data_IF_080056882879
#
_entry.id   IF_080056882879
#
_cell.length_a   1.000
_cell.length_b   1.000
_cell.length_c   1.000
_cell.angle_alpha   90.00
_cell.angle_beta   90.00
_cell.angle_gamma   90.00
#
_symmetry.space_group_name_H-M   'P 1'
#
loop_
_entity.id
_entity.type
_entity.pdbx_description
1 polymer ?
#
# COMPACT_ATOMS: atom_id res chain seq x y z
N UNK A 1 -4.80 24.56 -21.42
CA UNK A 1 -5.53 24.11 -19.96
C UNK A 1 -5.35 22.96 -19.95
N UNK A 2 -6.13 21.33 -20.25
CA UNK A 2 -5.82 20.27 -19.44
C UNK A 2 -4.69 20.15 -19.10
N UNK A 3 -3.20 19.88 -19.99
CA UNK A 3 -2.24 19.46 -19.50
C UNK A 3 -1.60 20.21 -18.20
N UNK A 4 -2.11 21.31 -18.15
CA UNK A 4 -1.50 22.18 -16.19
C UNK A 4 -3.11 21.48 -15.61
N UNK A 5 -4.11 21.00 -15.55
CA UNK A 5 -4.65 19.58 -14.79
C UNK A 5 -4.53 18.90 -14.34
N UNK A 6 -3.71 18.00 -15.60
CA UNK A 6 -3.25 16.79 -15.51
C UNK A 6 -2.16 16.62 -14.45
N UNK A 7 -1.23 17.64 -14.52
CA UNK A 7 0.07 17.96 -14.04
C UNK A 7 -0.33 18.43 -12.18
N UNK A 8 -1.29 19.52 -12.20
CA UNK A 8 -1.64 19.68 -10.92
C UNK A 8 -2.61 18.73 -10.44
N UNK A 9 -2.93 17.59 -11.23
CA UNK A 9 -3.70 16.45 -10.19
C UNK A 9 -2.51 15.42 -9.68
N UNK A 10 -1.62 15.05 -10.47
CA UNK A 10 -0.17 14.02 -10.23
C UNK A 10 0.71 15.14 -9.21
N UNK A 11 0.80 16.42 -9.07
CA UNK A 11 1.51 16.87 -8.10
C UNK A 11 0.53 17.56 -6.49
N UNK A 12 -0.74 16.87 -6.50
CA UNK A 12 -1.40 17.50 -5.12
C UNK A 12 -1.35 16.09 -4.60
N UNK A 13 -1.09 16.52 -3.06
CA UNK A 13 -0.95 15.29 -2.18
C UNK A 13 -2.43 14.95 -1.92
N UNK A 14 -3.26 16.35 -1.65
CA UNK A 14 -4.52 16.16 -0.96
C UNK A 14 -5.59 15.28 -2.28
N UNK A 15 -6.27 14.35 -2.32
CA UNK A 15 -6.46 13.25 -2.91
C UNK A 15 -7.86 13.92 -3.29
N UNK A 16 -8.88 14.50 -2.93
CA UNK A 16 -9.81 15.09 -2.99
C UNK A 16 -9.95 16.31 -4.13
N UNK A 17 -8.45 17.41 -3.73
CA UNK A 17 -8.17 18.16 -4.75
C UNK A 17 -8.06 17.70 -6.01
N UNK A 18 -6.60 16.50 -5.66
CA UNK A 18 -6.17 15.78 -7.01
C UNK A 18 -7.48 15.41 -7.96
N UNK A 19 -8.21 14.79 -7.44
CA UNK A 19 -9.55 14.17 -8.67
C UNK A 19 -10.08 15.55 -8.95
N UNK A 20 -10.36 16.73 -8.21
CA UNK A 20 -11.14 17.97 -8.64
C UNK A 20 -10.23 18.50 -9.83
N UNK A 21 -9.08 18.45 -9.76
CA UNK A 21 -8.35 18.32 -11.21
C UNK A 21 -8.18 17.82 -11.96
N UNK A 22 -8.44 16.51 -11.92
CA UNK A 22 -8.88 15.57 -12.83
C UNK A 22 -10.39 15.61 -13.25
N UNK A 23 -10.82 16.00 -12.69
CA UNK A 23 -12.29 16.21 -13.50
C UNK A 23 -12.27 17.51 -14.51
N UNK A 24 -11.34 18.37 -14.36
CA UNK A 24 -11.89 19.35 -15.08
C UNK A 24 -11.06 19.01 -16.44
N UNK A 25 -10.43 18.37 -16.05
CA UNK A 25 -8.91 17.76 -17.42
C UNK A 25 -10.29 17.01 -18.38
N UNK A 26 -11.12 16.20 -17.75
CA UNK A 26 -11.75 15.16 -18.57
C UNK A 26 -13.23 15.71 -18.94
N UNK A 27 -13.55 16.70 -18.73
CA UNK A 27 -14.67 17.83 -19.22
C UNK A 27 -14.51 18.11 -20.73
N UNK A 28 -12.84 18.73 -20.62
CA UNK A 28 -12.46 19.29 -21.56
C UNK A 28 -11.94 18.36 -22.84
N UNK A 29 -11.38 17.26 -22.47
CA UNK A 29 -10.75 16.22 -23.05
C UNK A 29 -11.14 14.66 -22.82
N UNK A 30 -12.42 14.38 -22.75
CA UNK A 30 -13.00 12.69 -22.20
C UNK A 30 -12.66 11.89 -23.47
N UNK A 31 -12.33 12.49 -24.37
CA UNK A 31 -11.80 11.00 -25.45
C UNK A 31 -10.55 11.11 -25.76
N UNK A 32 -9.06 11.61 -24.57
CA UNK A 32 -7.94 11.13 -24.64
C UNK A 32 -7.64 10.58 -23.69
N UNK A 33 -6.92 9.30 -23.92
CA UNK A 33 -6.56 7.76 -22.84
C UNK A 33 -6.05 8.47 -21.95
N UNK A 34 -4.36 9.13 -21.84
CA UNK A 34 -3.91 10.17 -20.68
C UNK A 34 -4.92 10.66 -19.99
N UNK A 35 -5.86 11.54 -20.06
CA UNK A 35 -6.84 12.09 -19.00
C UNK A 35 -7.63 11.33 -18.60
N UNK A 36 -8.11 10.32 -18.98
CA UNK A 36 -9.12 9.19 -18.34
C UNK A 36 -8.29 8.33 -17.12
N UNK A 37 -6.65 7.75 -17.72
CA UNK A 37 -5.96 6.98 -17.01
C UNK A 37 -5.29 8.26 -15.52
N UNK A 38 -5.37 9.52 -15.64
CA UNK A 38 -4.89 10.55 -14.77
C UNK A 38 -6.36 10.83 -13.67
N UNK A 39 -7.56 10.78 -14.38
CA UNK A 39 -9.25 10.61 -13.62
C UNK A 39 -9.06 9.79 -13.03
N UNK A 40 -8.72 8.70 -13.38
CA UNK A 40 -9.40 7.17 -12.65
C UNK A 40 -7.83 6.97 -11.68
N UNK A 41 -6.97 7.23 -11.41
CA UNK A 41 -5.74 7.16 -10.57
C UNK A 41 -6.33 8.01 -9.61
N UNK A 42 -6.63 9.57 -9.69
CA UNK A 42 -6.99 10.32 -9.25
C UNK A 42 -8.14 9.50 -8.05
N UNK A 43 -9.11 9.36 -8.80
CA UNK A 43 -10.33 9.03 -8.06
C UNK A 43 -9.77 7.36 -7.55
N UNK A 44 -9.43 6.57 -7.27
CA UNK A 44 -8.94 5.53 -6.70
C UNK A 44 -8.11 6.28 -5.25
N UNK A 45 -7.03 7.12 -5.53
CA UNK A 45 -6.52 7.99 -4.18
C UNK A 45 -7.38 8.32 -3.30
N UNK A 46 -8.67 9.26 -3.90
CA UNK A 46 -9.57 10.16 -3.59
C UNK A 46 -10.54 8.82 -2.53
N UNK A 47 -10.59 7.46 -2.90
CA UNK A 47 -11.53 6.47 -2.21
C UNK A 47 -12.39 6.34 -3.37
N UNK A 48 -13.04 7.18 -4.51
CA UNK A 48 -14.06 7.02 -5.21
C UNK A 48 -13.61 6.03 -6.54
N UNK A 49 -14.00 4.78 -5.55
CA UNK A 49 -13.45 3.10 -6.00
C UNK A 49 -14.37 2.64 -7.92
N UNK A 50 -15.84 3.41 -7.79
CA UNK A 50 -16.74 2.70 -8.55
C UNK A 50 -15.93 4.36 -10.27
N UNK A 51 -15.87 5.20 -9.53
CA UNK A 51 -15.59 6.47 -11.01
C UNK A 51 -14.10 5.84 -11.08
N UNK A 52 -13.06 5.71 -10.32
CA UNK A 52 -12.22 5.03 -10.79
C UNK A 52 -11.91 3.60 -11.89
N UNK A 53 -12.28 2.74 -11.26
CA UNK A 53 -13.09 1.93 -12.24
C UNK A 53 -13.55 2.28 -14.01
N UNK A 54 -14.61 2.89 -13.56
CA UNK A 54 -15.50 3.88 -15.20
C UNK A 54 -14.27 4.67 -15.79
N UNK A 55 -13.07 5.16 -15.30
CA UNK A 55 -12.45 5.90 -16.01
C UNK A 55 -11.54 5.12 -16.63
N UNK A 56 -11.15 3.95 -15.71
CA UNK A 56 -9.52 3.55 -16.22
C UNK A 56 -10.03 2.29 -16.85
N UNK A 57 -11.42 2.17 -17.04
CA UNK A 57 -11.59 1.18 -18.22
C UNK A 57 -12.12 1.78 -19.96
N UNK A 58 -12.41 2.96 -19.34
CA UNK A 58 -12.62 3.91 -20.38
C UNK A 58 -11.23 4.10 -21.28
N UNK A 59 -9.90 4.45 -20.57
CA UNK A 59 -8.56 4.47 -20.57
C UNK A 59 -8.19 3.05 -21.54
N UNK A 60 -8.76 1.61 -20.64
CA UNK A 60 -7.97 0.83 -21.80
C UNK A 60 -8.88 0.54 -22.82
N UNK A 61 -9.61 1.24 -23.34
CA UNK A 61 -10.76 1.27 -24.25
C UNK A 61 -9.94 1.87 -25.42
N UNK A 62 -9.39 3.26 -24.72
CA UNK A 62 -9.35 4.15 -25.69
C UNK A 62 -7.64 3.97 -26.13
N UNK A 63 -6.97 3.20 -24.83
CA UNK A 63 -5.46 2.82 -26.07
C UNK A 63 -4.73 1.35 -25.84
N UNK A 64 -5.82 0.54 -25.41
CA UNK A 64 -5.24 -0.75 -25.31
C UNK A 64 -4.29 -0.88 -24.48
N UNK A 65 -4.26 -0.31 -22.83
CA UNK A 65 -3.28 -0.60 -22.04
C UNK A 65 -3.91 -1.59 -21.16
N UNK A 66 -3.16 -2.28 -20.61
CA UNK A 66 -3.39 -3.57 -19.23
C UNK A 66 -2.97 -2.60 -18.22
N UNK A 67 -1.89 -2.09 -18.06
CA UNK A 67 -0.99 -1.26 -17.15
C UNK A 67 -1.55 -0.88 -15.36
N UNK A 68 -3.19 -0.61 -15.67
CA UNK A 68 -4.01 -0.47 -14.72
C UNK A 68 -5.00 -1.73 -13.90
N UNK A 69 -4.42 -2.64 -14.34
CA UNK A 69 -5.55 -4.15 -13.78
C UNK A 69 -5.00 -3.98 -12.27
N UNK A 70 -4.35 -3.90 -11.60
CA UNK A 70 -3.94 -3.71 -10.59
C UNK A 70 -4.80 -3.02 -9.52
N UNK A 71 -4.80 -1.94 -10.40
CA UNK A 71 -5.91 -0.70 -9.52
C UNK A 71 -6.78 -0.96 -9.90
N UNK A 72 -7.47 -1.62 -11.18
CA UNK A 72 -8.71 -2.05 -11.02
C UNK A 72 -9.32 -2.99 -10.32
N UNK A 73 -8.41 -4.26 -10.08
CA UNK A 73 -8.45 -5.60 -9.35
C UNK A 73 -8.72 -5.01 -7.62
N UNK A 74 -7.85 -4.17 -7.22
CA UNK A 74 -8.23 -3.18 -6.36
C UNK A 74 -9.48 -2.36 -5.49
N UNK A 75 -9.72 -2.13 -6.86
CA UNK A 75 -10.52 -1.30 -6.72
C UNK A 75 -12.11 -1.78 -6.62
N UNK A 76 -12.50 -3.09 -7.41
CA UNK A 76 -12.73 -4.05 -7.28
C UNK A 76 -13.34 -4.76 -5.84
N UNK A 77 -12.19 -4.95 -5.36
CA UNK A 77 -12.16 -5.75 -3.85
C UNK A 77 -12.44 -4.67 -3.31
N UNK A 78 -12.28 -3.41 -2.87
CA UNK A 78 -12.50 -2.20 -1.97
C UNK A 78 -13.92 -1.97 -2.57
N UNK A 79 -14.85 -2.16 -3.62
CA UNK A 79 -16.42 -2.31 -3.70
C UNK A 79 -16.90 -3.78 -2.70
N UNK A 80 -15.88 -4.47 -2.58
CA UNK A 80 -16.82 -6.05 -1.98
C UNK A 80 -17.32 -6.78 -2.96
N UNK A 81 -16.86 -6.56 -4.29
CA UNK A 81 -16.64 -7.88 -5.64
C UNK A 81 -15.57 -8.51 -5.55
N UNK A 82 -15.25 -9.53 -5.04
CA UNK A 82 -14.43 -10.56 -4.83
C UNK A 82 -14.19 -11.02 -6.42
N UNK A 83 -15.02 -11.95 -6.44
CA UNK A 83 -15.12 -12.72 -7.68
C UNK A 83 -14.66 -11.83 -8.82
N UNK A 84 -15.17 -10.48 -8.94
CA UNK A 84 -14.69 -9.65 -10.33
C UNK A 84 -13.10 -8.71 -10.26
N UNK A 85 -12.28 -8.95 -8.76
CA UNK A 85 -11.40 -8.50 -8.34
C UNK A 85 -10.44 -9.80 -9.01
N UNK A 86 -10.73 -11.12 -8.38
CA UNK A 86 -10.01 -12.36 -8.66
C UNK A 86 -9.87 -12.56 -10.35
N UNK A 87 -11.47 -12.26 -11.17
CA UNK A 87 -11.47 -12.30 -12.27
C UNK A 87 -10.48 -11.72 -13.22
N UNK A 88 -10.36 -10.23 -12.82
CA UNK A 88 -8.55 -9.62 -13.18
C UNK A 88 -7.39 -10.05 -12.83
N UNK A 89 -7.43 -10.33 -11.54
CA UNK A 89 -5.94 -11.06 -11.26
C UNK A 89 -5.67 -11.84 -12.53
N UNK A 90 -6.76 -12.74 -12.64
CA UNK A 90 -6.68 -14.12 -13.55
C UNK A 90 -6.37 -14.03 -14.93
N UNK A 91 -6.99 -12.71 -15.11
CA UNK A 91 -7.20 -12.66 -16.49
C UNK A 91 -6.06 -13.10 -17.58
N UNK A 92 -6.12 -13.55 -18.73
CA UNK A 92 -4.88 -13.76 -19.54
C UNK A 92 -4.16 -12.54 -20.03
N UNK A 93 -4.84 -11.30 -19.35
CA UNK A 93 -3.96 -9.77 -19.55
C UNK A 93 -2.82 -9.98 -18.69
N UNK A 94 -2.83 -9.76 -17.72
CA UNK A 94 -2.51 -10.35 -16.21
C UNK A 94 -1.04 -10.80 -16.50
N UNK A 95 -1.13 -11.95 -17.30
CA UNK A 95 0.40 -12.53 -17.52
C UNK A 95 0.78 -12.14 -18.78
N UNK A 96 0.39 -11.10 -19.32
CA UNK A 96 1.37 -10.34 -19.85
C UNK A 96 1.87 -9.03 -19.18
N UNK A 97 1.90 -8.52 -18.37
CA UNK A 97 2.24 -7.42 -17.68
C UNK A 97 3.83 -7.73 -17.05
N UNK A 98 4.18 -6.36 -16.92
CA UNK A 98 5.17 -6.73 -16.42
C UNK A 98 5.46 -7.17 -14.87
N UNK A 99 7.03 -7.61 -14.48
CA UNK A 99 6.88 -7.86 -13.44
C UNK A 99 6.20 -7.48 -11.91
N UNK A 100 6.95 -6.41 -12.48
CA UNK A 100 6.38 -4.97 -11.19
C UNK A 100 4.93 -5.26 -10.92
N UNK A 101 3.93 -5.24 -11.87
CA UNK A 101 2.77 -5.19 -12.27
C UNK A 101 1.93 -6.73 -11.92
N UNK A 102 2.94 -7.98 -12.23
CA UNK A 102 2.00 -8.67 -11.36
C UNK A 102 2.71 -9.01 -10.27
N UNK A 103 3.54 -8.60 -8.98
CA UNK A 103 3.34 -8.36 -7.99
C UNK A 103 2.46 -7.91 -7.29
N UNK A 104 2.18 -6.76 -8.23
CA UNK A 104 0.89 -5.94 -7.56
C UNK A 104 -0.35 -6.68 -7.78
N UNK A 105 -0.27 -7.30 -8.37
CA UNK A 105 -1.71 -8.49 -8.88
C UNK A 105 -1.33 -9.52 -7.78
N UNK A 106 -0.68 -9.80 -6.83
CA UNK A 106 -0.24 -11.13 -6.38
C UNK A 106 -0.63 -9.97 -4.83
N UNK A 107 -0.18 -8.84 -4.62
CA UNK A 107 -0.66 -7.94 -3.31
C UNK A 107 -1.95 -8.15 -3.36
N UNK A 108 -2.66 -7.53 -4.09
CA UNK A 108 -4.25 -7.66 -3.94
C UNK A 108 -4.58 -8.42 -4.09
N UNK A 109 -4.23 -9.50 -4.52
CA UNK A 109 -5.08 -11.31 -4.76
C UNK A 109 -4.88 -11.49 -3.00
N UNK A 110 -3.51 -11.47 -2.26
CA UNK A 110 -3.29 -11.97 -0.97
C UNK A 110 -4.78 -10.93 -0.08
N UNK A 111 -4.40 -9.86 -0.49
CA UNK A 111 -5.51 -8.97 -0.05
C UNK A 111 -7.10 -10.08 -0.41
N UNK A 112 -7.48 -9.77 -0.79
CA UNK A 112 -8.69 -10.68 -1.58
C UNK A 112 -9.07 -11.87 -0.41
N UNK A 113 -8.28 -13.11 -0.70
CA UNK A 113 -7.68 -14.18 0.55
C UNK A 113 -8.07 -13.74 1.68
N UNK A 114 -7.35 -12.39 2.59
CA UNK A 114 -7.41 -12.47 3.50
C UNK A 114 -9.25 -11.45 3.51
N UNK A 115 -9.01 -10.61 3.00
CA UNK A 115 -11.38 -10.48 2.51
C UNK A 115 -12.19 -11.69 2.45
N UNK A 116 -11.53 -12.82 2.07
CA UNK A 116 -12.45 -14.09 2.15
C UNK A 116 -12.36 -14.95 3.20
N UNK A 117 -11.57 -14.75 4.69
CA UNK A 117 -11.45 -15.26 5.61
C UNK A 117 -10.53 -16.15 5.57
N UNK A 118 -9.09 -16.40 4.70
CA UNK A 118 -8.47 -17.12 4.30
C UNK A 118 -7.23 -16.84 4.08
N UNK A 119 -6.24 -16.40 5.12
CA UNK A 119 -6.04 -15.88 5.30
C UNK A 119 -3.80 -16.94 5.03
N UNK A 120 -4.24 -18.13 5.60
CA UNK A 120 -3.23 -19.14 5.59
C UNK A 120 -2.98 -18.94 3.46
N UNK A 121 -4.19 -19.20 2.80
CA UNK A 121 -4.16 -19.13 1.33
C UNK A 121 -3.52 -17.23 0.75
N UNK A 122 -3.99 -16.38 1.82
CA UNK A 122 -3.01 -15.24 1.17
C UNK A 122 -1.60 -15.03 1.21
N UNK A 123 -1.15 -16.04 2.78
CA UNK A 123 0.04 -16.04 2.60
C UNK A 123 0.96 -16.58 1.66
N UNK A 124 -0.05 -17.88 0.68
CA UNK A 124 0.80 -19.00 -0.48
C UNK A 124 0.66 -18.04 -1.82
N UNK A 125 0.15 -17.50 -1.68
CA UNK A 125 0.06 -16.34 -2.99
C UNK A 125 1.01 -15.37 -2.89
N UNK A 126 1.90 -15.39 -2.23
CA UNK A 126 2.91 -14.23 -2.03
C UNK A 126 4.10 -14.81 -1.81
N UNK A 127 3.82 -16.05 -1.68
CA UNK A 127 5.98 -16.83 -1.55
C UNK A 127 5.95 -16.86 -2.69
N UNK A 128 6.44 -16.15 -3.42
CA UNK A 128 7.04 -15.79 -4.75
C UNK A 128 9.11 -15.84 -4.24
N UNK A 129 9.54 -16.18 -5.27
CA UNK A 129 11.11 -16.31 -5.46
C UNK A 129 11.67 -14.74 -5.11
N UNK A 130 11.12 -13.61 -5.16
CA UNK A 130 11.79 -12.70 -5.00
C UNK A 130 12.01 -11.78 -3.38
N UNK A 131 10.46 -13.02 -2.53
CA UNK A 131 10.63 -13.08 -1.29
C UNK A 131 12.17 -12.93 -1.12
N UNK A 132 13.22 -14.12 -1.06
CA UNK A 132 13.84 -14.82 -0.48
C UNK A 132 15.21 -14.32 -1.33
N UNK A 133 15.32 -13.94 -2.92
CA UNK A 133 16.35 -13.60 -3.18
C UNK A 133 17.40 -12.41 -3.30
N UNK A 134 17.33 -11.97 -2.25
CA UNK A 134 17.92 -10.95 -1.62
C UNK A 134 18.61 -9.68 -2.07
N UNK A 135 17.33 -9.48 -3.18
CA UNK A 135 17.48 -8.24 -3.94
C UNK A 135 16.39 -7.29 -3.99
N UNK A 136 16.88 -6.14 -3.66
CA UNK A 136 15.72 -5.05 -3.39
C UNK A 136 15.48 -3.99 -4.94
N UNK A 137 13.74 -4.31 -5.07
CA UNK A 137 13.60 -3.62 -5.98
C UNK A 137 12.55 -2.37 -5.23
N UNK A 138 12.12 -1.65 -6.75
CA UNK A 138 10.71 -0.90 -6.36
C UNK A 138 9.77 -1.38 -5.57
N UNK A 139 9.68 -2.94 -5.96
CA UNK A 139 8.13 -3.27 -5.22
C UNK A 139 8.50 -4.18 -4.36
N UNK A 140 9.98 -3.96 -3.56
CA UNK A 140 10.30 -4.96 -2.88
C UNK A 140 9.17 -4.93 -1.14
N UNK A 141 9.46 -3.41 -0.91
CA UNK A 141 9.00 -2.44 0.12
C UNK A 141 7.42 -3.35 0.43
N UNK A 142 6.60 -3.27 -0.48
CA UNK A 142 5.15 -3.55 -0.42
C UNK A 142 4.65 -4.79 -0.88
N UNK A 143 5.69 -5.66 -1.17
CA UNK A 143 5.58 -6.83 -1.27
C UNK A 143 6.08 -7.73 0.01
N UNK A 144 6.97 -7.11 0.69
CA UNK A 144 7.26 -7.67 2.23
C UNK A 144 5.94 -7.27 3.16
N UNK A 145 5.72 -5.62 3.00
CA UNK A 145 4.76 -5.69 3.76
C UNK A 145 3.48 -6.44 4.06
N UNK A 146 2.93 -6.77 2.14
CA UNK A 146 1.64 -7.48 1.99
C UNK A 146 1.87 -9.18 2.70
N UNK A 147 3.15 -9.18 2.72
CA UNK A 147 3.19 -10.71 3.21
C UNK A 147 3.41 -10.74 4.47
N UNK A 148 4.04 -9.90 5.36
CA UNK A 148 3.34 -9.76 6.56
C UNK A 148 2.61 -10.01 7.42
N UNK A 149 1.68 -8.76 6.55
CA UNK A 149 -0.51 -8.18 7.00
C UNK A 149 -0.67 -9.74 6.71
N UNK A 150 -0.09 -10.75 5.58
CA UNK A 150 -0.97 -12.03 5.46
C UNK A 150 -0.71 -12.66 6.72
N UNK A 151 0.39 -12.85 7.06
CA UNK A 151 1.62 -13.89 8.32
C UNK A 151 0.62 -13.65 9.39
N UNK A 152 0.26 -11.71 9.52
CA UNK A 152 -0.60 -11.44 11.01
C UNK A 152 -1.66 -11.93 10.89
N UNK A 153 -2.31 -11.69 9.76
CA UNK A 153 -4.01 -12.27 9.76
C UNK A 153 -4.56 -13.99 9.79
N UNK A 154 -2.64 -14.33 9.67
CA UNK A 154 -2.82 -15.97 9.74
C UNK A 154 -2.23 -16.11 11.37
N UNK A 155 -2.34 -14.96 12.27
CA UNK A 155 -1.77 -15.70 13.50
C UNK A 155 -0.29 -15.94 13.71
N UNK A 156 0.34 -15.85 13.02
CA UNK A 156 1.79 -15.49 12.89
C UNK A 156 2.60 -14.45 13.01
N UNK A 157 2.52 -14.29 14.14
CA UNK A 157 2.64 -12.76 14.62
C UNK A 157 4.29 -12.51 14.45
N UNK A 158 5.38 -13.50 14.96
CA UNK A 158 6.80 -13.37 14.83
C UNK A 158 6.93 -13.42 13.88
N UNK A 159 6.60 -13.86 12.99
CA UNK A 159 7.70 -14.05 11.50
C UNK A 159 6.65 -12.70 10.81
N UNK A 160 5.67 -12.51 10.54
CA UNK A 160 4.67 -11.04 10.52
C UNK A 160 5.79 -9.72 11.36
N UNK A 161 6.16 -9.43 12.32
CA UNK A 161 7.18 -8.77 12.73
C UNK A 161 8.43 -8.83 11.93
N UNK A 162 9.25 -9.95 11.71
CA UNK A 162 10.48 -9.85 11.28
C UNK A 162 10.05 -9.14 9.20
N UNK A 163 8.96 -9.67 9.01
CA UNK A 163 8.88 -9.51 7.23
C UNK A 163 8.70 -7.86 7.24
N UNK A 164 8.05 -7.12 8.41
CA UNK A 164 7.64 -5.46 8.53
C UNK A 164 9.08 -5.26 8.79
N UNK A 165 9.95 -6.06 9.56
CA UNK A 165 11.32 -5.16 9.83
C UNK A 165 11.98 -5.03 8.40
N UNK A 166 11.89 -6.26 7.55
CA UNK A 166 12.22 -5.93 5.98
C UNK A 166 11.72 -5.47 5.19
N UNK A 167 9.96 -5.13 5.30
CA UNK A 167 9.60 -3.90 4.32
C UNK A 167 9.99 -2.81 5.30
N UNK A 168 10.19 -2.26 6.15
CA UNK A 168 11.00 -0.65 6.27
C UNK A 168 12.45 -0.82 6.08
N UNK A 169 13.34 -1.79 6.10
CA UNK A 169 14.08 -1.87 5.88
C UNK A 169 14.74 -1.87 3.99
N UNK A 170 13.68 -1.57 3.55
CA UNK A 170 13.33 -1.87 1.69
C UNK A 170 12.53 -0.74 1.59
N UNK A 171 12.21 -0.31 2.54
CA UNK A 171 11.43 1.38 2.79
C UNK A 171 11.95 2.70 2.87
N UNK A 172 13.14 3.17 2.05
CA UNK A 172 14.15 4.60 2.69
C UNK A 172 13.37 5.82 2.76
N UNK A 173 12.13 6.15 1.69
CA UNK A 173 11.41 6.90 1.98
C UNK A 173 9.94 7.18 2.84
N UNK A 174 10.17 6.08 3.61
CA UNK A 174 8.72 6.04 4.16
C UNK A 174 7.17 5.68 3.48
N UNK A 175 7.04 5.14 2.46
CA UNK A 175 6.07 5.12 1.39
C UNK A 175 4.78 4.42 2.51
N UNK A 176 5.43 3.15 3.45
CA UNK A 176 4.54 2.19 4.47
C UNK A 176 4.70 2.71 5.65
N UNK A 177 3.68 2.14 6.41
CA UNK A 177 3.91 2.10 7.93
C UNK A 177 4.31 1.16 8.43
N UNK A 178 5.14 0.31 7.51
CA UNK A 178 5.99 -0.78 8.51
C UNK A 178 7.47 -0.69 9.67
N UNK A 179 7.46 0.16 10.05
CA UNK A 179 8.19 0.85 11.06
C UNK A 179 6.83 0.80 12.14
N UNK A 180 5.83 1.51 11.98
CA UNK A 180 5.33 1.76 12.95
C UNK A 180 4.17 -0.18 13.73
N UNK A 181 4.04 -0.54 12.49
CA UNK A 181 3.73 -2.28 12.39
C UNK A 181 4.91 -3.21 13.37
N UNK A 182 6.14 -2.50 13.06
CA UNK A 182 7.14 -3.21 13.96
C UNK A 182 7.27 -3.06 15.18
N UNK A 183 7.14 -1.84 15.85
CA UNK A 183 6.65 -0.97 16.88
C UNK A 183 5.46 -1.57 17.60
N UNK A 184 4.10 -1.65 16.98
CA UNK A 184 2.89 -2.43 17.33
C UNK A 184 3.24 -3.62 17.82
N UNK A 185 3.92 -4.39 17.14
CA UNK A 185 4.15 -6.23 17.23
C UNK A 185 5.32 -6.32 18.18
N UNK A 186 6.36 -5.43 18.48
CA UNK A 186 7.41 -5.13 19.23
C UNK A 186 6.95 -5.43 21.10
N UNK A 187 5.60 -4.84 21.17
CA UNK A 187 5.07 -4.24 22.71
C UNK A 187 6.56 -3.86 22.94
N UNK A 188 6.11 -2.26 23.23
CA UNK A 188 6.88 -1.58 24.06
C UNK A 188 6.48 -1.77 25.63
N UNK A 189 7.41 -2.66 25.99
CA UNK A 189 6.86 -2.78 27.38
C UNK A 189 7.90 -1.48 27.33
N UNK A 190 7.37 0.17 27.73
CA UNK A 190 7.30 0.11 29.20
C UNK A 190 7.75 -0.41 30.20
N UNK A 191 9.15 -0.45 30.22
CA UNK A 191 9.45 -0.88 31.69
C UNK A 191 9.60 0.40 32.21
N UNK A 192 8.37 0.71 33.28
CA UNK A 192 8.60 1.84 34.23
C UNK A 192 10.16 2.39 34.35
N UNK A 193 11.01 3.51 34.08
CA UNK A 193 12.17 3.82 34.32
C UNK A 193 11.24 4.29 36.08
N UNK A 194 11.39 3.35 36.82
CA UNK A 194 12.08 3.59 38.26
C UNK A 194 12.25 5.36 38.46
N UNK A 195 11.65 5.75 38.59
CA UNK A 195 12.23 7.54 39.00
C UNK A 195 13.39 7.11 40.21
N UNK A 196 14.64 7.85 39.58
CA UNK A 196 15.46 7.67 40.25
C UNK A 196 15.17 8.73 41.42
N UNK A 197 14.56 8.49 42.56
CA UNK A 197 15.02 9.09 43.86
C UNK A 197 16.42 9.41 43.64
N UNK A 198 16.95 10.90 43.76
CA UNK A 198 17.19 11.44 43.90
C UNK A 198 17.77 11.73 45.27
N UNK A 199 18.53 10.51 45.80
CA UNK A 199 19.45 10.49 47.35
C UNK A 199 19.86 12.16 47.21
N UNK A 200 19.46 13.04 47.87
CA UNK A 200 20.35 14.09 48.01
C UNK A 200 21.18 14.03 48.79
N UNK A 201 22.32 13.88 48.75
CA UNK A 201 23.46 13.94 50.02
C UNK A 201 23.49 14.77 51.30
N UNK A 202 22.98 14.38 52.26
CA UNK A 202 22.78 15.00 53.30
C UNK A 202 24.25 15.59 53.51
N UNK A 203 24.39 17.39 53.90
CA UNK A 203 24.94 18.11 53.82
C UNK A 203 25.95 17.57 54.96
N UNK A 204 27.21 17.71 55.52
CA UNK A 204 27.57 17.20 56.87
C UNK A 204 27.41 18.43 57.68
N UNK A 205 26.70 18.18 58.59
CA UNK A 205 26.83 19.66 59.86
C UNK A 205 28.62 19.84 60.49
N UNK A 206 28.65 20.86 60.23
CA UNK A 206 29.95 21.20 60.34
C UNK A 206 29.81 21.86 62.05
N UNK A 207 31.02 20.71 62.97
CA UNK A 207 31.09 21.01 64.18
C UNK A 207 32.48 21.90 64.71
N UNK A 208 31.81 23.24 64.82
CA UNK A 208 32.62 24.27 65.17
C UNK A 208 31.70 25.26 65.69
N UNK A 209 30.86 25.42 67.12
CA UNK A 209 31.55 26.64 67.87
C UNK A 209 30.70 26.43 69.35
#
# INVERSE_FOLDING_TARGET
>A
MVARRLVAAELEDDPERAYAHAQVARELAARVGVVREVTGLAAYRAGKWAEALAELRAARRLTGRETYLPVMADAERALGRLDRALALVHSPEAGKLTRASQIELLIVESGIRRDEGRPDTAVVVLQVPELTDGKIRAWSAPLYYAYADALLAAGRDEEAREWFEQAAAADPDGETDASDRVHELGGVVLEDLEEFEDDDPEDPEDPDD
#
